data_IF_869063564366
#
_entry.id   IF_869063564366
#
_cell.length_a   1.000
_cell.length_b   1.000
_cell.length_c   1.000
_cell.angle_alpha   90.00
_cell.angle_beta   90.00
_cell.angle_gamma   90.00
#
_symmetry.space_group_name_H-M   'P 1'
#
loop_
_entity.id
_entity.type
_entity.pdbx_description
1 polymer ?
#
# COMPACT_ATOMS: atom_id res chain seq x y z
N UNK A 1 -14.90 -10.12 14.80
CA UNK A 1 -14.08 -10.51 14.56
C UNK A 1 -13.64 -10.88 13.28
N UNK A 2 -14.88 -11.03 13.05
CA UNK A 2 -14.96 -11.60 12.29
C UNK A 2 -14.52 -10.92 10.82
N UNK A 3 -15.07 -9.41 10.94
CA UNK A 3 -14.95 -8.65 10.15
C UNK A 3 -13.25 -8.69 9.19
N UNK A 4 -12.62 -8.39 9.98
CA UNK A 4 -11.31 -8.35 9.44
C UNK A 4 -10.67 -9.64 8.49
N UNK A 5 -10.95 -10.59 9.20
CA UNK A 5 -10.99 -11.31 9.07
C UNK A 5 -11.17 -12.36 7.64
N UNK A 6 -12.71 -12.03 7.56
CA UNK A 6 -13.39 -11.96 6.67
C UNK A 6 -12.85 -11.12 5.18
N UNK A 7 -12.04 -10.23 5.39
CA UNK A 7 -11.95 -9.53 4.51
C UNK A 7 -10.42 -10.21 3.81
N UNK A 8 -9.82 -10.59 4.67
CA UNK A 8 -9.06 -11.83 4.03
C UNK A 8 -8.46 -12.93 3.68
N UNK A 9 -10.15 -13.45 4.46
CA UNK A 9 -10.12 -14.74 4.28
C UNK A 9 -10.98 -14.77 2.49
N UNK A 10 -11.79 -13.53 2.58
CA UNK A 10 -12.33 -13.73 0.76
C UNK A 10 -11.21 -14.19 -0.01
N UNK A 11 -10.38 -13.54 0.29
CA UNK A 11 -9.13 -13.62 -0.75
C UNK A 11 -8.13 -15.59 -0.44
N UNK A 12 -8.04 -15.67 0.54
CA UNK A 12 -7.28 -16.94 0.98
C UNK A 12 -8.22 -17.68 2.03
N UNK A 13 -7.50 -18.91 2.12
CA UNK A 13 -7.55 -19.97 3.25
C UNK A 13 -7.12 -19.72 4.30
N UNK A 14 -7.46 -20.02 5.37
CA UNK A 14 -6.99 -20.23 6.76
C UNK A 14 -5.21 -19.86 6.76
N UNK A 15 -4.95 -21.41 6.12
CA UNK A 15 -3.36 -21.84 6.10
C UNK A 15 -2.80 -20.57 5.40
N UNK A 16 -3.03 -19.85 4.26
CA UNK A 16 -2.66 -18.90 3.10
C UNK A 16 -3.06 -17.41 4.84
N UNK A 17 -3.76 -17.48 5.29
CA UNK A 17 -3.69 -16.25 6.13
C UNK A 17 -2.92 -16.07 6.53
N UNK A 18 -2.40 -17.11 7.73
CA UNK A 18 -1.24 -17.42 8.74
C UNK A 18 0.03 -17.34 8.05
N UNK A 19 0.13 -17.90 6.86
CA UNK A 19 1.55 -17.63 6.12
C UNK A 19 1.53 -15.87 6.02
N UNK A 20 0.23 -15.57 5.14
CA UNK A 20 0.66 -14.44 4.70
C UNK A 20 1.23 -13.22 6.11
N UNK A 21 -0.12 -13.36 7.27
CA UNK A 21 0.42 -12.50 8.28
C UNK A 21 2.38 -13.00 8.72
N UNK A 22 2.15 -14.06 8.51
CA UNK A 22 3.99 -14.09 9.10
C UNK A 22 4.68 -13.79 8.15
N UNK A 23 4.71 -13.20 6.87
CA UNK A 23 5.46 -12.46 5.56
C UNK A 23 5.26 -11.40 5.90
N UNK A 24 4.22 -10.56 6.47
CA UNK A 24 4.19 -9.18 6.82
C UNK A 24 5.06 -8.57 7.61
N UNK A 25 4.96 -9.64 8.77
CA UNK A 25 5.52 -9.33 10.03
C UNK A 25 7.29 -9.07 9.73
N UNK A 26 7.43 -10.39 8.47
CA UNK A 26 8.79 -9.78 8.29
C UNK A 26 8.87 -9.15 6.70
N UNK A 27 9.95 -8.27 6.19
CA UNK A 27 9.75 -8.00 5.15
C UNK A 27 9.84 -9.17 4.18
N UNK A 28 8.82 -7.90 3.14
CA UNK A 28 8.78 -8.82 1.98
C UNK A 28 9.68 -8.11 0.84
N UNK A 29 9.93 -9.24 -0.30
CA UNK A 29 10.88 -8.59 -1.41
C UNK A 29 9.46 -7.71 -2.25
N UNK A 30 10.23 -6.75 -3.03
CA UNK A 30 9.88 -6.24 -4.05
C UNK A 30 8.50 -6.55 -4.79
N UNK A 31 8.81 -7.66 -5.20
CA UNK A 31 8.16 -8.53 -6.06
C UNK A 31 6.93 -8.83 -5.08
N UNK A 32 7.22 -9.61 -4.22
CA UNK A 32 5.63 -10.17 -3.28
C UNK A 32 5.12 -9.14 -2.51
N UNK A 33 6.28 -7.94 -2.65
CA UNK A 33 4.77 -6.86 -1.78
C UNK A 33 4.17 -6.09 -3.06
N UNK A 34 4.51 -6.03 -3.94
CA UNK A 34 3.36 -5.80 -5.40
C UNK A 34 2.30 -6.24 -5.07
N UNK A 35 2.77 -7.60 -5.09
CA UNK A 35 1.44 -8.82 -4.94
C UNK A 35 0.07 -8.56 -4.00
N UNK A 36 1.08 -8.82 -2.86
CA UNK A 36 0.24 -8.37 -1.65
C UNK A 36 -0.69 -7.26 -1.62
N UNK A 37 0.01 -6.18 -2.18
CA UNK A 37 -0.38 -4.85 -2.20
C UNK A 37 -1.50 -4.79 -2.52
N UNK A 38 -1.41 -5.56 -4.04
CA UNK A 38 -2.38 -5.38 -5.24
C UNK A 38 -3.84 -6.38 -4.61
N UNK A 39 -3.63 -7.44 -3.63
CA UNK A 39 -4.62 -8.54 -3.22
C UNK A 39 -5.21 -7.14 -2.48
N UNK A 40 -4.47 -6.60 -1.25
CA UNK A 40 -5.11 -5.73 -0.37
C UNK A 40 -6.30 -4.71 -1.00
N UNK A 41 -5.75 -4.05 -2.10
CA UNK A 41 -6.30 -2.81 -2.42
C UNK A 41 -7.71 -3.60 -3.57
N UNK A 42 -7.97 -5.11 -4.23
CA UNK A 42 -9.15 -5.30 -4.57
C UNK A 42 -9.86 -5.75 -3.49
N UNK A 43 -9.84 -5.96 -2.14
CA UNK A 43 -10.54 -5.77 -0.94
C UNK A 43 -11.58 -5.01 -1.07
N UNK A 44 -13.15 -4.98 -0.65
CA UNK A 44 -14.02 -4.42 -0.81
C UNK A 44 -13.88 -3.56 0.83
N UNK A 45 -13.48 -3.83 1.51
CA UNK A 45 -13.16 -3.69 2.77
C UNK A 45 -11.74 -3.13 3.49
N UNK A 46 -11.17 -2.70 2.50
CA UNK A 46 -9.97 -2.21 2.62
C UNK A 46 -10.13 -0.88 3.29
N UNK A 47 -9.51 -0.55 4.10
CA UNK A 47 -9.26 0.93 5.09
C UNK A 47 -7.96 1.28 4.71
N UNK A 48 -7.97 2.52 4.26
CA UNK A 48 -6.85 3.64 4.20
C UNK A 48 -6.97 4.64 4.95
N UNK A 49 -5.91 5.02 5.83
CA UNK A 49 -5.42 5.83 6.07
C UNK A 49 -4.05 7.15 5.72
N UNK A 50 -4.28 7.88 5.94
CA UNK A 50 -3.21 9.04 5.41
C UNK A 50 -2.39 10.04 6.57
N UNK A 51 -1.58 10.02 6.74
CA UNK A 51 -0.88 10.91 7.28
C UNK A 51 -1.14 12.43 7.36
N UNK A 52 -1.03 13.25 8.24
CA UNK A 52 -1.46 14.55 7.77
C UNK A 52 -0.43 15.23 6.64
N UNK A 53 0.77 14.61 6.69
CA UNK A 53 2.44 15.17 6.01
C UNK A 53 1.22 14.38 4.48
N UNK A 54 0.61 13.28 4.16
CA UNK A 54 0.43 13.02 2.99
C UNK A 54 -0.97 13.91 2.32
N UNK A 55 -1.41 13.97 3.07
CA UNK A 55 -2.82 15.04 3.15
C UNK A 55 -2.34 16.35 2.59
N UNK A 56 -1.58 16.78 3.00
CA UNK A 56 -0.72 17.82 2.50
C UNK A 56 0.15 17.79 1.21
N UNK A 57 1.22 16.89 1.04
CA UNK A 57 1.32 16.49 -0.25
C UNK A 57 0.11 16.17 -1.42
N UNK A 58 -0.71 15.97 -1.25
CA UNK A 58 -1.96 15.56 -1.96
C UNK A 58 -1.82 16.85 -2.46
N UNK A 59 -2.58 17.93 -1.85
CA UNK A 59 -3.08 19.00 -1.86
C UNK A 59 -1.79 19.60 -2.45
N UNK A 60 -1.18 19.80 -1.62
CA UNK A 60 0.15 20.46 -2.86
C UNK A 60 0.61 20.12 -4.09
N UNK A 61 0.33 18.82 -4.53
CA UNK A 61 1.01 18.64 -5.91
C UNK A 61 -0.22 17.85 -6.55
N UNK A 62 -1.22 18.46 -6.48
CA UNK A 62 -2.67 18.19 -7.14
C UNK A 62 -2.87 16.50 -7.69
N UNK A 63 -2.29 15.86 -6.56
CA UNK A 63 -2.52 14.16 -6.35
C UNK A 63 -4.14 13.61 -5.69
N UNK A 64 -4.41 13.06 -6.78
CA UNK A 64 -6.24 13.06 -5.70
C UNK A 64 -5.97 11.47 -5.64
N UNK A 65 -7.34 11.27 -4.54
CA UNK A 65 -7.50 9.91 -3.42
C UNK A 65 -7.26 8.62 -4.60
N UNK A 66 -8.19 9.37 -5.99
CA UNK A 66 -8.31 8.36 -6.80
C UNK A 66 -7.10 7.13 -7.23
N UNK A 67 -6.13 8.65 -7.64
CA UNK A 67 -4.81 8.09 -8.11
C UNK A 67 -3.91 6.87 -7.17
N UNK A 68 -4.22 7.64 -6.17
CA UNK A 68 -3.07 6.75 -4.72
C UNK A 68 -4.16 5.06 -4.88
N UNK A 69 -5.11 5.18 -4.72
CA UNK A 69 -6.41 3.64 -5.40
C UNK A 69 -5.88 3.17 -6.38
N UNK A 70 -5.94 4.08 -7.69
CA UNK A 70 -4.88 3.22 -8.47
C UNK A 70 -3.70 2.92 -8.85
N UNK A 71 -2.60 3.50 -8.54
CA UNK A 71 -1.57 3.14 -8.05
C UNK A 71 -1.15 1.63 -7.04
N UNK A 72 -1.96 1.40 -5.77
CA UNK A 72 -2.21 0.66 -5.23
C UNK A 72 -2.53 -0.53 -6.18
N UNK A 73 -3.48 -1.27 -7.01
CA UNK A 73 -3.80 -1.69 -7.81
C UNK A 73 -3.02 -1.98 -9.15
N UNK A 74 -2.29 -1.28 -9.39
CA UNK A 74 -1.44 -1.16 -10.59
C UNK A 74 0.12 -0.75 -10.97
N UNK A 75 0.50 -0.42 -9.49
CA UNK A 75 1.85 0.44 -9.67
C UNK A 75 2.62 -1.21 -9.06
N UNK A 76 3.62 -0.61 -9.04
CA UNK A 76 4.88 -1.49 -8.53
C UNK A 76 5.77 -1.11 -7.41
N UNK A 77 6.05 -1.92 -6.67
CA UNK A 77 7.27 -1.64 -5.74
C UNK A 77 8.80 -2.26 -6.36
N UNK A 78 9.96 -1.38 -6.36
CA UNK A 78 11.39 -1.55 -6.54
C UNK A 78 12.40 -2.12 -5.80
N UNK A 79 12.15 -0.99 -4.43
CA UNK A 79 13.07 -1.03 -3.58
C UNK A 79 12.61 -1.80 -2.34
N UNK A 80 13.76 -2.58 -2.03
CA UNK A 80 13.84 -2.77 -0.38
C UNK A 80 13.10 -1.99 0.47
N UNK A 81 12.01 -2.10 1.17
CA UNK A 81 11.41 -2.06 2.46
C UNK A 81 12.20 -1.17 3.62
N UNK A 82 11.58 -0.41 4.29
CA UNK A 82 12.07 0.22 5.47
C UNK A 82 11.63 -0.24 6.55
N UNK A 83 12.10 -0.28 7.94
CA UNK A 83 11.09 -0.72 9.44
C UNK A 83 10.33 0.61 8.90
N UNK A 84 8.98 0.20 9.14
CA UNK A 84 7.93 1.27 9.82
C UNK A 84 8.36 1.63 11.75
N UNK A 85 7.59 2.50 11.88
CA UNK A 85 7.55 2.91 13.62
C UNK A 85 7.47 1.62 14.40
N UNK A 86 6.06 0.88 13.86
CA UNK A 86 5.75 -0.21 14.22
C UNK A 86 6.79 -1.57 13.67
N UNK A 87 7.48 -2.27 15.12
CA UNK A 87 8.08 -3.30 14.62
C UNK A 87 7.73 -3.91 13.69
N UNK A 88 6.59 -4.61 13.66
CA UNK A 88 5.88 -5.71 13.28
C UNK A 88 5.17 -5.33 11.28
N UNK A 89 5.81 -4.11 11.02
CA UNK A 89 5.40 -3.18 9.94
C UNK A 89 6.64 -2.84 9.33
N UNK A 90 6.62 -2.45 7.94
CA UNK A 90 7.28 -1.88 7.02
C UNK A 90 6.79 -1.27 5.76
N UNK A 91 7.78 0.04 6.00
CA UNK A 91 7.13 0.94 4.26
C UNK A 91 8.06 0.15 3.36
N UNK A 92 7.02 0.50 2.24
CA UNK A 92 7.21 0.47 0.90
C UNK A 92 6.96 1.39 -0.16
N UNK A 93 8.01 1.45 -1.00
CA UNK A 93 7.27 2.91 -1.85
C UNK A 93 6.92 1.93 -3.03
N UNK A 94 5.96 2.92 -3.58
CA UNK A 94 5.29 1.71 -4.81
C UNK A 94 4.91 3.15 -5.88
N UNK A 95 5.17 2.83 -6.83
CA UNK A 95 5.16 3.94 -8.18
C UNK A 95 4.43 3.37 -9.26
N UNK A 96 4.28 4.61 -9.97
CA UNK A 96 3.56 4.16 -11.17
C UNK A 96 2.58 5.34 -11.58
N UNK A 97 2.32 4.93 -13.03
CA UNK A 97 1.95 6.21 -13.85
C UNK A 97 0.29 6.23 -13.38
N UNK A 98 -0.64 7.11 -13.17
CA UNK A 98 -2.40 7.24 -13.14
C UNK A 98 -2.67 7.79 -14.13
N UNK A 99 -4.22 8.01 -13.81
CA UNK A 99 -4.93 8.67 -15.38
C UNK A 99 -4.70 9.90 -14.89
N UNK A 100 -4.27 10.42 -14.10
CA UNK A 100 -4.28 11.98 -13.65
C UNK A 100 -2.79 12.49 -13.80
N UNK A 101 -2.44 11.59 -13.62
CA UNK A 101 -0.20 12.04 -13.49
C UNK A 101 0.09 12.83 -14.87
N UNK A 102 -0.85 12.53 -16.01
CA UNK A 102 0.03 13.07 -17.57
C UNK A 102 1.35 12.59 -17.68
N UNK A 103 1.31 11.11 -17.94
CA UNK A 103 2.66 10.76 -17.96
C UNK A 103 3.62 10.76 -17.06
N UNK A 104 3.24 11.20 -15.85
CA UNK A 104 4.60 11.40 -15.08
C UNK A 104 4.43 10.05 -13.63
N UNK A 105 5.21 9.89 -13.25
CA UNK A 105 5.47 8.68 -12.55
C UNK A 105 5.36 9.41 -10.96
N UNK A 106 4.26 8.71 -10.48
CA UNK A 106 3.80 8.77 -8.84
C UNK A 106 4.10 8.16 -7.98
N UNK A 107 4.98 8.53 -6.84
CA UNK A 107 5.37 7.06 -5.60
C UNK A 107 4.69 7.86 -4.63
N UNK A 108 4.45 6.86 -3.97
CA UNK A 108 3.57 6.79 -2.39
C UNK A 108 4.28 6.02 -1.77
N UNK A 109 4.50 6.42 0.01
CA UNK A 109 5.07 5.39 0.83
C UNK A 109 3.97 4.92 1.28
N UNK A 110 3.89 3.57 1.74
CA UNK A 110 2.88 2.92 2.09
C UNK A 110 3.33 1.98 3.01
N UNK A 111 2.55 2.07 4.05
CA UNK A 111 2.63 0.71 5.41
C UNK A 111 1.64 0.03 5.35
N UNK A 112 1.85 -1.28 4.77
CA UNK A 112 0.35 -2.13 4.49
C UNK A 112 0.20 -3.18 6.09
N UNK A 113 -1.34 -3.58 6.21
CA UNK A 113 -1.33 -4.62 6.95
C UNK A 113 -1.96 -5.13 6.77
N UNK A 114 -1.59 -6.27 6.63
CA UNK A 114 -2.77 -7.32 5.88
C UNK A 114 -3.47 -7.73 7.16
N UNK A 115 -3.28 -7.74 8.58
CA UNK A 115 -3.97 -8.36 9.68
C UNK A 115 -4.92 -7.50 9.97
N UNK A 116 -5.15 -6.18 9.25
CA UNK A 116 -6.66 -5.03 9.33
C UNK A 116 -6.75 -4.93 7.78
N UNK A 117 -6.47 -5.99 6.97
CA UNK A 117 -6.74 -5.08 5.58
C UNK A 117 -6.52 -3.90 5.33
N UNK A 118 -5.43 -2.78 5.68
CA UNK A 118 -5.18 -1.55 5.94
C UNK A 118 -3.84 -0.83 5.17
N UNK A 119 -4.24 -0.13 4.63
CA UNK A 119 -3.10 0.53 4.08
C UNK A 119 -2.83 2.01 4.34
N UNK A 120 -1.85 2.32 5.21
CA UNK A 120 -1.43 3.97 5.73
C UNK A 120 -0.48 4.27 4.29
N UNK A 121 -1.10 5.71 4.02
CA UNK A 121 0.19 6.59 3.13
C UNK A 121 0.69 7.20 4.23
N UNK A 122 2.41 7.40 3.78
CA UNK A 122 2.95 8.21 4.94
C UNK A 122 3.36 9.34 3.82
N UNK A 123 3.17 9.07 2.54
CA UNK A 123 3.55 10.66 2.04
C UNK A 123 3.77 10.06 0.62
N UNK A 124 3.32 11.22 -0.46
CA UNK A 124 3.14 10.56 -1.93
C UNK A 124 4.22 12.41 -2.46
N UNK A 125 4.82 11.44 -3.67
CA UNK A 125 5.44 12.77 -4.50
C UNK A 125 5.44 12.16 -5.96
N UNK A 126 5.97 13.17 -7.16
CA UNK A 126 6.43 13.00 -8.20
C UNK A 126 7.89 12.65 -8.35
N UNK A 127 8.13 11.48 -8.91
CA UNK A 127 9.46 10.79 -9.41
C UNK A 127 10.06 11.68 -9.79
N UNK A 128 9.72 12.02 -11.19
CA UNK A 128 9.96 13.30 -11.86
C UNK A 128 10.75 14.18 -11.24
N UNK A 129 10.26 14.77 -10.03
CA UNK A 129 10.42 15.98 -9.75
C UNK A 129 12.12 16.04 -9.15
N UNK A 130 12.42 17.04 -9.29
CA UNK A 130 13.82 17.16 -8.36
C UNK A 130 14.11 17.98 -7.89
#
# INVERSE_FOLDING_TARGET
>A
MIDIELCCEGLYESVHKWSLWRKMAEKLSPSKATDEVRQLAKTDTLDISKTIHAEDRLSERDILTGDLLYLLRNGFIYEEPERATRPDLWKYVIEGETPNSGGRTLCAVIIPDIKTCHIKFVTCYWKDKN
#
